data_IF_756951782076
#
_entry.id   IF_756951782076
#
_cell.length_a   1.000
_cell.length_b   1.000
_cell.length_c   1.000
_cell.angle_alpha   90.00
_cell.angle_beta   90.00
_cell.angle_gamma   90.00
#
_symmetry.space_group_name_H-M   'P 1'
#
loop_
_entity.id
_entity.type
_entity.pdbx_description
1 polymer ?
#
# COMPACT_ATOMS: atom_id res chain seq x y z
N UNK A 1 11.58 -17.30 4.25
CA UNK A 1 11.59 -15.85 3.15
C UNK A 1 10.78 -15.03 4.46
N UNK A 2 11.31 -13.80 4.58
CA UNK A 2 11.00 -12.69 5.41
C UNK A 2 9.47 -12.08 4.70
N UNK A 3 8.91 -11.94 5.72
CA UNK A 3 7.47 -11.42 5.25
C UNK A 3 6.81 -10.13 6.03
N UNK A 4 5.96 -9.09 6.06
CA UNK A 4 5.48 -8.23 6.25
C UNK A 4 3.66 -8.80 6.54
N UNK A 5 3.75 -8.62 7.61
CA UNK A 5 2.43 -9.16 7.84
C UNK A 5 0.96 -7.92 8.01
N UNK A 6 0.13 -8.18 7.29
CA UNK A 6 -1.35 -6.69 6.98
C UNK A 6 -2.29 -7.06 8.27
N UNK A 7 -2.45 -7.91 8.42
CA UNK A 7 -3.73 -8.21 9.31
C UNK A 7 -5.24 -8.47 8.04
N UNK A 8 -6.22 -8.64 8.59
CA UNK A 8 -7.18 -8.44 7.91
C UNK A 8 -7.95 -6.26 7.88
N UNK A 9 -7.71 -6.15 6.17
CA UNK A 9 -8.05 -4.77 6.13
C UNK A 9 -9.71 -4.49 6.21
N UNK A 10 -9.98 -3.93 6.74
CA UNK A 10 -11.98 -3.16 6.63
C UNK A 10 -11.98 -2.36 5.40
N UNK A 11 -12.89 -2.54 4.89
CA UNK A 11 -13.42 -1.53 3.93
C UNK A 11 -14.30 -0.44 3.76
N UNK A 12 -14.08 0.51 3.33
CA UNK A 12 -15.35 1.88 3.45
C UNK A 12 -16.31 1.00 2.72
N UNK A 13 -17.71 1.71 3.82
CA UNK A 13 -18.97 1.31 3.70
C UNK A 13 -19.59 1.48 2.30
N UNK A 14 -19.53 2.57 1.71
CA UNK A 14 -20.05 2.97 0.42
C UNK A 14 -18.73 3.16 -0.66
N UNK A 15 -19.16 2.05 -1.29
CA UNK A 15 -17.75 1.77 -2.08
C UNK A 15 -18.24 2.00 -3.72
N UNK A 16 -17.95 2.98 -4.83
CA UNK A 16 -18.48 2.83 -5.99
C UNK A 16 -17.38 2.68 -6.89
N UNK A 17 -17.73 1.53 -7.87
CA UNK A 17 -16.80 1.16 -9.40
C UNK A 17 -16.59 2.72 -10.08
N UNK A 18 -16.26 3.49 -9.27
CA UNK A 18 -15.88 5.06 -9.96
C UNK A 18 -14.79 5.33 -10.83
N UNK A 19 -14.33 6.44 -11.79
CA UNK A 19 -13.39 6.65 -11.81
C UNK A 19 -12.61 7.30 -10.88
N UNK A 20 -13.57 8.04 -9.71
CA UNK A 20 -12.61 8.45 -8.77
C UNK A 20 -11.95 7.28 -7.62
N UNK A 21 -12.61 6.35 -7.08
CA UNK A 21 -12.22 5.63 -6.98
C UNK A 21 -11.18 4.72 -7.31
N UNK A 22 -11.14 4.10 -8.58
CA UNK A 22 -10.10 3.91 -9.64
C UNK A 22 -8.46 4.41 -9.25
N UNK A 23 -8.66 5.93 -9.49
CA UNK A 23 -7.85 7.18 -9.11
C UNK A 23 -7.09 6.78 -7.88
N UNK A 24 -7.69 6.55 -6.83
CA UNK A 24 -7.20 6.88 -5.21
C UNK A 24 -6.00 6.28 -5.44
N UNK A 25 -5.68 4.52 -5.87
CA UNK A 25 -4.20 3.69 -5.62
C UNK A 25 -3.49 4.55 -6.34
N UNK A 26 -3.67 4.96 -7.14
CA UNK A 26 -2.37 6.16 -8.04
C UNK A 26 -1.87 7.36 -6.93
N UNK A 27 -2.91 8.19 -6.49
CA UNK A 27 -2.77 9.31 -5.68
C UNK A 27 -1.95 8.91 -4.72
N UNK A 28 -2.39 7.88 -3.53
CA UNK A 28 -1.71 7.19 -2.44
C UNK A 28 -0.57 6.87 -2.89
N UNK A 29 -0.27 6.27 -3.76
CA UNK A 29 1.22 5.94 -4.68
C UNK A 29 2.14 6.60 -4.82
N UNK A 30 1.47 8.16 -5.59
CA UNK A 30 2.23 9.00 -5.40
C UNK A 30 3.17 10.05 -4.15
N UNK A 31 1.96 9.73 -3.09
CA UNK A 31 2.14 10.13 -1.66
C UNK A 31 3.27 9.41 -1.09
N UNK A 32 3.30 8.15 -1.11
CA UNK A 32 4.38 7.35 -0.79
C UNK A 32 5.71 7.98 -0.86
N UNK A 33 6.05 8.21 -2.12
CA UNK A 33 7.01 8.56 -2.95
C UNK A 33 7.04 10.20 -2.44
N UNK A 34 6.12 11.15 -2.34
CA UNK A 34 6.72 12.21 -1.67
C UNK A 34 6.83 12.25 -0.11
N UNK A 35 6.46 10.98 0.44
CA UNK A 35 6.77 11.14 1.93
C UNK A 35 8.40 10.80 2.03
N UNK A 36 8.80 10.05 1.38
CA UNK A 36 10.14 9.32 0.67
C UNK A 36 11.08 10.36 0.38
N UNK A 37 10.68 11.44 -0.60
CA UNK A 37 11.61 12.57 -0.83
C UNK A 37 11.74 13.50 0.41
N UNK A 38 10.86 13.45 0.98
CA UNK A 38 10.86 14.56 2.79
C UNK A 38 11.67 13.24 3.23
N UNK A 39 12.02 12.62 3.48
CA UNK A 39 12.55 11.80 4.61
C UNK A 39 14.30 11.92 4.09
N UNK A 40 14.19 11.52 2.49
CA UNK A 40 15.54 11.85 1.83
C UNK A 40 16.12 13.63 1.99
N UNK A 41 15.16 14.41 1.58
CA UNK A 41 16.39 15.70 1.84
C UNK A 41 16.27 16.16 3.30
N UNK A 42 15.87 15.68 4.45
CA UNK A 42 16.26 15.92 5.73
C UNK A 42 17.19 15.28 6.17
N UNK A 43 17.90 14.64 5.44
CA UNK A 43 18.94 13.76 5.67
C UNK A 43 18.45 12.39 7.10
N UNK A 44 19.32 10.94 6.67
CA UNK A 44 18.95 10.51 7.50
C UNK A 44 19.59 10.36 8.56
N UNK A 45 20.15 11.19 9.18
CA UNK A 45 21.45 11.24 9.71
C UNK A 45 20.43 12.64 11.40
N UNK A 46 20.81 11.13 12.46
CA UNK A 46 20.34 11.50 13.85
C UNK A 46 18.89 10.83 14.12
N UNK A 47 19.51 9.80 14.62
CA UNK A 47 18.05 9.04 15.01
C UNK A 47 16.65 8.88 14.43
N UNK A 48 16.40 7.40 13.91
CA UNK A 48 15.29 7.34 13.27
C UNK A 48 14.10 7.59 14.28
N UNK A 49 14.22 8.46 15.23
CA UNK A 49 12.84 8.69 16.55
C UNK A 49 13.06 10.41 16.29
N UNK A 50 12.88 11.13 15.08
CA UNK A 50 12.66 11.76 14.77
C UNK A 50 11.24 11.19 14.25
N UNK A 51 10.49 10.94 15.22
CA UNK A 51 9.08 9.75 15.02
C UNK A 51 7.93 10.63 14.05
N UNK A 52 8.26 10.62 12.78
CA UNK A 52 7.32 11.04 11.86
C UNK A 52 7.46 11.00 10.76
N UNK A 53 8.86 10.97 10.24
CA UNK A 53 9.15 10.93 8.57
C UNK A 53 8.81 9.49 8.33
N UNK A 54 10.00 8.47 8.63
CA UNK A 54 9.68 6.76 8.28
C UNK A 54 8.02 6.73 8.44
N UNK A 55 7.07 7.00 10.27
CA UNK A 55 5.89 6.81 10.16
C UNK A 55 5.03 6.72 9.52
N UNK A 56 5.45 8.32 8.79
CA UNK A 56 4.51 8.74 7.10
C UNK A 56 4.75 7.99 6.10
N UNK A 57 5.48 7.24 5.88
CA UNK A 57 6.12 6.45 4.99
C UNK A 57 5.09 5.72 5.06
N UNK A 58 5.09 4.85 6.03
CA UNK A 58 4.59 3.48 6.73
C UNK A 58 3.13 4.07 6.60
N UNK A 59 2.30 4.86 7.14
CA UNK A 59 1.01 5.50 6.97
C UNK A 59 1.02 5.87 5.65
N UNK A 60 1.31 6.64 4.42
CA UNK A 60 0.98 6.34 3.18
C UNK A 60 1.20 4.88 2.38
N UNK A 61 2.17 3.71 2.87
CA UNK A 61 1.83 2.60 1.96
C UNK A 61 0.46 1.84 2.27
N UNK A 62 0.24 1.86 3.78
CA UNK A 62 -0.97 1.64 4.75
C UNK A 62 -2.30 2.31 3.86
N UNK A 63 -1.81 3.60 3.18
CA UNK A 63 -3.03 4.45 2.83
C UNK A 63 -3.36 3.76 1.24
N UNK A 64 -1.84 3.32 0.54
CA UNK A 64 -1.92 2.78 -0.71
C UNK A 64 -2.61 1.47 -0.86
N UNK A 65 -2.68 0.34 0.12
CA UNK A 65 -2.59 -0.58 0.06
C UNK A 65 -4.22 -0.70 0.85
N UNK A 66 -4.89 0.38 1.16
CA UNK A 66 -6.22 0.48 1.77
C UNK A 66 -7.00 1.26 0.35
N UNK A 67 -6.28 1.99 0.22
CA UNK A 67 -7.36 2.27 -1.68
C UNK A 67 -7.41 1.14 -2.07
N UNK A 68 -6.30 0.52 -2.42
CA UNK A 68 -6.19 -1.13 -3.81
C UNK A 68 -7.33 -2.10 -3.22
N UNK A 69 -7.52 -2.17 -2.20
CA UNK A 69 -8.57 -3.42 -1.20
C UNK A 69 -10.00 -2.78 -1.75
N UNK A 70 -10.11 -1.55 -0.97
CA UNK A 70 -11.30 -0.94 -1.25
C UNK A 70 -11.91 -0.82 -2.84
N UNK A 71 -10.64 -0.56 -3.78
CA UNK A 71 -10.88 -0.20 -5.10
C UNK A 71 -11.43 -2.03 -5.83
N UNK A 72 -10.52 -2.94 -5.14
CA UNK A 72 -10.99 -4.79 -5.12
C UNK A 72 -12.55 -4.74 -4.71
N UNK A 73 -12.82 -4.27 -3.51
CA UNK A 73 -14.13 -4.28 -2.59
C UNK A 73 -15.61 -3.23 -3.43
N UNK A 74 -14.92 -2.64 -4.32
CA UNK A 74 -15.78 -1.74 -5.30
C UNK A 74 -16.36 -2.32 -6.66
N UNK A 75 -15.62 -3.52 -6.87
CA UNK A 75 -15.85 -5.02 -7.83
C UNK A 75 -16.54 -5.83 -7.18
N UNK A 76 -16.68 -6.25 -6.05
CA UNK A 76 -17.53 -7.24 -5.43
C UNK A 76 -16.39 -7.85 -4.61
N UNK A 77 -15.03 -7.96 -5.07
CA UNK A 77 -13.58 -8.89 -4.69
C UNK A 77 -13.78 -8.54 -3.27
N UNK A 78 -13.84 -9.99 -2.09
CA UNK A 78 -13.85 -9.62 -0.35
C UNK A 78 -12.66 -10.39 0.06
N UNK A 79 -12.00 -11.40 -0.73
CA UNK A 79 -10.95 -12.51 -0.43
C UNK A 79 -9.74 -11.79 -1.30
N UNK A 80 -8.85 -11.73 -1.54
CA UNK A 80 -7.74 -11.89 -2.26
C UNK A 80 -6.73 -12.65 -2.04
N UNK A 81 -6.59 -13.45 -0.98
CA UNK A 81 -5.71 -14.41 -0.65
C UNK A 81 -5.48 -15.59 -1.70
N UNK A 82 -5.97 -16.07 -2.81
CA UNK A 82 -5.78 -16.84 -3.98
C UNK A 82 -4.87 -15.43 -4.92
N UNK A 83 -5.88 -14.43 -5.07
CA UNK A 83 -4.70 -13.40 -6.00
C UNK A 83 -3.33 -13.14 -5.75
N UNK A 84 -3.28 -12.95 -4.19
CA UNK A 84 -1.89 -12.33 -3.41
C UNK A 84 -1.26 -14.06 -3.67
N UNK A 85 -1.41 -15.37 -3.35
CA UNK A 85 -0.62 -16.24 -3.76
C UNK A 85 -0.10 -16.40 -5.01
N UNK A 86 -0.89 -16.39 -6.45
CA UNK A 86 -0.77 -16.76 -7.49
C UNK A 86 0.18 -15.33 -8.17
N UNK A 87 0.04 -14.05 -7.35
CA UNK A 87 0.86 -12.71 -7.46
C UNK A 87 2.48 -13.13 -7.19
N UNK A 88 2.73 -13.82 -5.97
CA UNK A 88 4.03 -14.21 -5.18
C UNK A 88 4.37 -15.45 -6.30
N UNK A 89 3.64 -16.75 -6.80
CA UNK A 89 3.96 -17.25 -7.85
C UNK A 89 4.83 -16.75 -9.21
N UNK A 90 4.24 -15.99 -9.57
CA UNK A 90 3.96 -15.15 -10.60
C UNK A 90 5.93 -14.45 -10.76
N UNK A 91 5.79 -13.46 -8.51
CA UNK A 91 7.11 -13.24 -8.88
C UNK A 91 8.40 -14.01 -8.85
N UNK A 92 7.87 -15.31 -7.93
CA UNK A 92 9.15 -16.48 -8.14
C UNK A 92 9.13 -16.80 -10.02
N UNK A 93 8.45 -17.14 -10.69
CA UNK A 93 8.75 -17.35 -12.16
C UNK A 93 9.40 -16.32 -12.56
N UNK A 94 9.36 -15.09 -12.10
CA UNK A 94 9.99 -14.03 -12.34
C UNK A 94 11.80 -14.05 -12.00
N UNK A 95 11.98 -14.70 -11.21
CA UNK A 95 13.41 -14.74 -10.23
C UNK A 95 13.25 -13.49 -9.49
N UNK A 96 12.17 -12.38 -8.70
CA UNK A 96 11.97 -11.45 -7.87
C UNK A 96 12.41 -12.23 -6.37
N UNK A 97 11.77 -13.22 -5.99
CA UNK A 97 11.33 -14.09 -4.85
C UNK A 97 12.09 -15.16 -4.73
#
# INVERSE_FOLDING_TARGET
MERVEIGSVAVFRDLEASKAQALKPLEEAAKVFGAWQAWRENGPTLDNTEAGLVDRIVDECCDAIQACVNLAAAYGVRDLTKAMRDCEDRNRERGRL
#
